data_IF_271339428905
#
_entry.id   IF_271339428905
#
_cell.length_a   1.000
_cell.length_b   1.000
_cell.length_c   1.000
_cell.angle_alpha   90.00
_cell.angle_beta   90.00
_cell.angle_gamma   90.00
#
_symmetry.space_group_name_H-M   'P 1'
#
loop_
_entity.id
_entity.type
_entity.pdbx_description
1 polymer ?
#
# COMPACT_ATOMS: atom_id res chain seq x y z
N UNK A 1 1.82 -0.35 9.19
CA UNK A 1 2.59 0.35 8.82
C UNK A 1 2.32 0.53 6.99
N UNK A 2 2.64 2.15 7.09
CA UNK A 2 2.28 2.50 5.52
C UNK A 2 3.88 3.13 5.38
N UNK A 3 4.00 3.01 4.09
CA UNK A 3 5.57 3.30 3.34
C UNK A 3 5.02 4.32 2.62
N UNK A 4 5.47 5.16 2.01
CA UNK A 4 5.40 5.91 0.83
C UNK A 4 6.83 6.51 0.57
N UNK A 5 7.64 6.34 -0.02
CA UNK A 5 9.17 6.46 -0.46
C UNK A 5 8.83 7.97 -1.14
N UNK A 6 9.91 8.15 -0.75
CA UNK A 6 10.35 10.48 -1.52
C UNK A 6 11.39 10.24 -1.59
N UNK A 7 11.62 10.56 -3.07
CA UNK A 7 12.99 10.95 -3.47
C UNK A 7 13.18 12.59 -3.37
N UNK A 8 14.38 13.18 -3.33
CA UNK A 8 14.75 14.33 -3.21
C UNK A 8 15.69 14.50 -4.75
N UNK A 9 15.69 16.10 -5.51
CA UNK A 9 15.91 15.73 -6.70
C UNK A 9 15.96 14.90 -7.71
N UNK A 10 14.53 14.64 -7.72
CA UNK A 10 14.00 13.38 -8.60
C UNK A 10 14.17 13.93 -9.89
N UNK A 11 14.33 14.89 -10.13
CA UNK A 11 13.60 15.60 -11.41
C UNK A 11 14.89 15.30 -12.41
N UNK A 12 15.96 15.06 -11.81
CA UNK A 12 17.38 14.66 -13.03
C UNK A 12 17.32 13.02 -13.65
N UNK A 13 16.32 12.64 -12.69
CA UNK A 13 16.23 10.79 -12.76
C UNK A 13 15.64 10.45 -14.41
N UNK A 14 16.01 9.74 -14.89
CA UNK A 14 15.06 9.14 -16.06
C UNK A 14 14.05 8.25 -14.82
N UNK A 15 12.71 7.55 -15.51
CA UNK A 15 11.64 7.15 -14.82
C UNK A 15 12.27 5.85 -14.47
N UNK A 16 12.93 5.44 -14.90
CA UNK A 16 13.69 3.47 -14.58
C UNK A 16 14.72 3.50 -13.40
N UNK A 17 15.40 5.03 -13.43
CA UNK A 17 16.27 5.51 -11.98
C UNK A 17 15.09 5.62 -11.46
N UNK A 18 14.55 6.57 -11.57
CA UNK A 18 13.08 7.07 -10.40
C UNK A 18 12.86 6.03 -9.52
N UNK A 19 12.31 4.90 -10.31
CA UNK A 19 11.66 3.60 -9.95
C UNK A 19 13.06 2.42 -8.98
N UNK A 20 13.94 2.45 -9.54
CA UNK A 20 15.24 1.41 -9.28
C UNK A 20 15.56 2.65 -7.31
N UNK A 21 15.35 3.40 -7.03
CA UNK A 21 15.54 4.23 -6.14
C UNK A 21 15.09 4.38 -5.16
N UNK A 22 13.59 4.50 -5.90
CA UNK A 22 12.21 4.22 -4.68
C UNK A 22 12.20 2.95 -4.28
N UNK A 23 12.70 1.72 -5.27
CA UNK A 23 12.74 0.40 -4.77
C UNK A 23 13.73 0.57 -3.50
N UNK A 24 15.20 0.63 -3.67
CA UNK A 24 15.95 0.65 -3.04
C UNK A 24 15.67 1.63 -1.55
N UNK A 25 15.08 2.24 -1.43
CA UNK A 25 14.60 3.18 -0.40
C UNK A 25 13.34 2.12 0.63
N UNK A 26 12.42 1.53 -0.25
CA UNK A 26 11.41 0.67 0.00
C UNK A 26 12.06 -0.84 0.68
N UNK A 27 13.09 -1.45 -0.27
CA UNK A 27 13.40 -2.69 0.19
C UNK A 27 13.92 -2.48 1.44
N UNK A 28 15.03 -1.26 2.08
CA UNK A 28 15.72 -0.91 3.11
C UNK A 28 14.92 -1.02 4.46
N UNK A 29 13.70 -0.76 4.45
CA UNK A 29 12.80 -0.03 5.40
C UNK A 29 12.15 -1.72 5.85
N UNK A 30 12.27 -2.63 5.07
CA UNK A 30 11.64 -4.02 4.90
C UNK A 30 12.58 -5.32 5.75
N UNK A 31 12.04 -5.58 6.83
CA UNK A 31 12.63 -6.70 7.30
C UNK A 31 11.80 -8.32 6.62
N UNK A 32 12.97 -9.32 6.36
CA UNK A 32 12.06 -10.82 5.95
C UNK A 32 11.15 -11.42 6.48
N UNK A 33 10.77 -11.34 7.81
CA UNK A 33 9.33 -11.55 8.51
C UNK A 33 9.06 -10.44 8.00
N UNK A 34 8.36 -9.69 7.44
CA UNK A 34 7.32 -8.23 7.05
C UNK A 34 6.32 -9.38 5.65
N UNK A 35 5.17 -8.77 6.28
CA UNK A 35 4.29 -9.27 5.15
C UNK A 35 3.76 -8.12 4.20
N UNK A 36 4.73 -7.94 3.39
CA UNK A 36 4.59 -6.56 2.21
C UNK A 36 3.41 -6.51 1.14
N UNK A 37 2.40 -6.00 1.41
CA UNK A 37 1.22 -5.85 0.41
C UNK A 37 1.50 -3.62 -0.38
N UNK A 38 1.52 -4.08 -1.77
CA UNK A 38 1.60 -2.87 -2.17
C UNK A 38 0.39 -2.36 -2.95
N UNK A 39 0.23 -1.52 -2.94
CA UNK A 39 -0.85 -0.63 -3.15
C UNK A 39 -0.72 -0.26 -4.42
N UNK A 40 -1.35 -1.00 -5.71
CA UNK A 40 -0.90 -0.72 -7.26
C UNK A 40 -2.29 -1.09 -7.96
N UNK A 41 -2.81 -0.15 -8.94
CA UNK A 41 -3.88 -0.07 -9.91
C UNK A 41 -4.55 -1.81 -10.41
N UNK A 42 -3.56 -2.28 -10.64
CA UNK A 42 -3.53 -3.96 -10.96
C UNK A 42 -3.75 -4.70 -9.73
N UNK A 43 -3.59 -4.26 -8.64
CA UNK A 43 -3.82 -5.30 -7.20
C UNK A 43 -5.47 -6.06 -7.30
N UNK A 44 -5.65 -6.67 -6.43
CA UNK A 44 -6.92 -6.91 -6.29
C UNK A 44 -8.03 -5.91 -5.94
N UNK A 45 -9.07 -5.71 -6.38
CA UNK A 45 -9.88 -4.58 -5.91
C UNK A 45 -10.73 -5.27 -4.46
N UNK A 46 -10.95 -4.67 -3.92
CA UNK A 46 -11.59 -5.18 -2.68
C UNK A 46 -13.05 -4.34 -2.25
N UNK A 47 -14.26 -4.50 -1.84
CA UNK A 47 -15.13 -3.89 -1.35
C UNK A 47 -14.79 -3.36 0.14
N UNK A 48 -15.16 -2.16 0.78
CA UNK A 48 -14.65 -1.83 2.38
C UNK A 48 -14.93 -2.80 3.25
N UNK A 49 -16.14 -3.52 3.14
CA UNK A 49 -16.49 -4.28 4.54
C UNK A 49 -15.32 -6.07 4.08
N UNK A 50 -15.17 -5.93 2.94
CA UNK A 50 -13.62 -6.85 2.29
C UNK A 50 -12.30 -6.69 2.78
N UNK A 51 -12.25 -5.39 2.33
CA UNK A 51 -10.91 -5.19 3.33
C UNK A 51 -10.67 -4.79 4.73
N UNK A 52 -11.89 -4.38 5.32
CA UNK A 52 -12.03 -4.78 7.17
C UNK A 52 -12.19 -6.02 7.27
N UNK A 53 -12.27 -6.79 6.78
CA UNK A 53 -12.07 -8.75 6.77
C UNK A 53 -10.57 -9.08 6.85
N UNK A 54 -10.49 -8.29 5.74
CA UNK A 54 -8.66 -8.81 4.77
C UNK A 54 -7.69 -8.40 6.59
N UNK A 55 -7.88 -6.72 6.51
CA UNK A 55 -7.01 -6.36 7.51
C UNK A 55 -7.35 -7.13 8.69
N UNK A 56 -8.72 -7.63 9.19
CA UNK A 56 -8.26 -8.05 10.41
C UNK A 56 -7.92 -9.62 10.02
N UNK A 57 -7.67 -10.27 9.16
CA UNK A 57 -7.02 -11.36 9.56
C UNK A 57 -5.66 -11.34 9.11
N UNK A 58 -5.27 -10.09 8.70
CA UNK A 58 -3.87 -9.94 8.71
C UNK A 58 -3.05 -9.58 9.78
N UNK A 59 -3.73 -8.51 10.73
CA UNK A 59 -3.65 -8.57 11.96
C UNK A 59 -3.83 -10.11 13.16
N UNK A 60 -4.05 -11.16 12.81
CA UNK A 60 -4.75 -12.18 13.80
C UNK A 60 -2.95 -12.91 13.27
N UNK A 61 -2.18 -12.51 12.25
CA UNK A 61 -0.68 -13.05 11.97
C UNK A 61 0.36 -12.32 12.73
N UNK A 62 1.03 -12.85 13.33
CA UNK A 62 2.06 -12.26 14.10
C UNK A 62 3.18 -10.98 13.26
N UNK A 63 3.11 -11.06 11.82
CA UNK A 63 3.88 -10.72 11.23
C UNK A 63 3.70 -9.19 11.03
N UNK A 64 4.47 -8.56 10.82
CA UNK A 64 4.30 -6.99 10.76
C UNK A 64 3.58 -6.69 9.05
N UNK A 65 2.54 -5.89 9.10
CA UNK A 65 2.11 -5.70 7.82
C UNK A 65 2.20 -4.53 7.59
N UNK A 66 3.17 -4.36 6.53
CA UNK A 66 3.65 -3.07 5.97
C UNK A 66 2.58 -2.71 4.07
N UNK A 67 1.67 -1.77 4.26
CA UNK A 67 0.85 -1.30 3.05
C UNK A 67 1.90 -0.17 2.42
N UNK A 68 2.64 -0.04 1.41
CA UNK A 68 3.35 0.35 0.64
C UNK A 68 2.66 1.05 -0.46
N UNK A 69 2.59 2.52 -0.29
CA UNK A 69 1.89 3.10 -1.73
C UNK A 69 3.52 3.70 -2.28
N UNK A 70 3.55 3.06 -3.79
CA UNK A 70 4.40 3.39 -4.77
C UNK A 70 4.07 4.77 -5.02
N UNK A 71 5.55 5.29 -6.19
CA UNK A 71 5.71 6.51 -6.53
C UNK A 71 4.82 6.63 -8.11
N UNK A 72 4.82 7.69 -8.75
CA UNK A 72 4.40 7.87 -10.19
C UNK A 72 4.24 6.70 -10.72
N UNK A 73 5.42 6.25 -11.14
CA UNK A 73 5.64 5.14 -12.37
C UNK A 73 5.63 4.04 -11.84
N UNK A 74 5.17 3.80 -10.45
CA UNK A 74 4.65 2.16 -9.86
C UNK A 74 6.10 1.93 -9.22
N UNK A 75 6.18 0.40 -8.97
CA UNK A 75 7.23 -0.11 -8.44
C UNK A 75 8.07 -0.78 -9.36
N UNK A 76 9.67 -0.71 -8.52
CA UNK A 76 10.82 -1.62 -9.63
C UNK A 76 10.40 -3.01 -9.55
N UNK A 77 10.90 -4.00 -10.33
CA UNK A 77 11.04 -5.38 -10.50
C UNK A 77 11.38 -5.99 -9.30
N UNK A 78 11.93 -5.47 -8.40
CA UNK A 78 12.97 -6.30 -7.27
C UNK A 78 11.69 -6.06 -5.67
N UNK A 79 11.02 -5.16 -5.82
CA UNK A 79 9.82 -4.82 -4.80
C UNK A 79 9.01 -5.54 -5.24
N UNK A 80 8.47 -5.61 -6.40
CA UNK A 80 7.38 -6.78 -6.88
C UNK A 80 7.90 -8.27 -6.83
N UNK A 81 8.94 -8.46 -6.60
CA UNK A 81 9.45 -9.75 -6.11
C UNK A 81 9.76 -10.11 -4.97
N UNK A 82 9.92 -9.48 -4.00
CA UNK A 82 9.53 -9.06 -2.15
C UNK A 82 8.12 -9.00 -2.13
N UNK A 83 7.65 -8.28 -2.56
CA UNK A 83 6.58 -8.30 -2.40
C UNK A 83 4.81 -9.89 -2.52
N UNK A 84 4.52 -9.48 -1.07
CA UNK A 84 3.23 -11.02 -0.83
C UNK A 84 2.35 -10.73 -1.29
N UNK A 85 1.93 -9.67 -1.78
CA UNK A 85 0.56 -9.68 -2.12
C UNK A 85 0.24 -7.99 -2.89
N UNK A 86 -0.71 -7.96 -3.82
CA UNK A 86 -1.09 -6.49 -4.31
C UNK A 86 -2.50 -6.48 -4.05
N UNK A 87 -2.64 -4.92 -3.31
CA UNK A 87 -3.89 -4.66 -3.56
C UNK A 87 -4.47 -3.54 -4.48
N UNK A 88 -5.66 -3.16 -4.53
CA UNK A 88 -6.21 -1.68 -5.23
C UNK A 88 -6.99 -1.35 -4.38
N UNK A 89 -7.03 -0.06 -4.20
CA UNK A 89 -8.21 0.93 -3.62
C UNK A 89 -9.20 0.93 -5.05
N UNK A 90 -8.57 1.66 -6.40
CA UNK A 90 -9.50 1.78 -6.95
C UNK A 90 -8.18 1.55 -8.30
N UNK A 91 -9.32 1.28 -9.72
CA UNK A 91 -8.67 0.93 -10.58
C UNK A 91 -8.06 2.55 -11.46
N UNK A 92 -8.59 3.76 -10.81
CA UNK A 92 -8.47 4.98 -11.26
C UNK A 92 -7.23 5.20 -10.84
N UNK A 93 -6.80 6.29 -11.95
CA UNK A 93 -5.33 7.04 -11.59
C UNK A 93 -5.38 7.68 -10.45
N UNK A 94 -5.05 7.92 -9.40
CA UNK A 94 -4.97 9.14 -8.38
C UNK A 94 -3.06 9.07 -8.13
N UNK A 95 -3.26 10.46 -7.47
CA UNK A 95 -1.78 10.56 -7.46
C UNK A 95 -1.27 10.16 -5.85
N UNK A 96 -0.41 9.84 -5.70
CA UNK A 96 0.06 9.09 -4.75
C UNK A 96 0.20 9.25 -3.16
N UNK A 97 0.12 10.80 -2.75
CA UNK A 97 -0.90 11.61 -1.92
C UNK A 97 -2.39 11.43 -1.53
N UNK A 98 -2.80 11.31 -2.70
CA UNK A 98 -4.57 10.90 -2.39
C UNK A 98 -4.31 9.79 -2.15
N UNK A 99 -3.61 9.17 -3.26
CA UNK A 99 -4.10 6.71 -2.34
C UNK A 99 -3.54 7.16 -0.67
N UNK A 100 -2.71 7.86 -0.38
CA UNK A 100 -2.58 7.86 0.97
C UNK A 100 -3.94 8.35 1.82
N UNK A 101 -4.35 9.20 1.47
CA UNK A 101 -5.45 10.10 2.33
C UNK A 101 -6.64 8.98 2.23
N UNK A 102 -7.16 8.16 0.80
CA UNK A 102 -7.42 7.50 0.64
C UNK A 102 -7.27 5.38 1.59
N UNK A 103 -6.63 5.53 1.78
CA UNK A 103 -5.54 4.48 2.36
C UNK A 103 -6.19 4.54 3.90
N UNK A 104 -5.82 5.86 4.38
CA UNK A 104 -6.29 5.82 6.03
C UNK A 104 -7.29 6.38 5.83
N UNK A 105 -8.06 6.74 5.49
CA UNK A 105 -9.61 6.68 5.47
C UNK A 105 -10.51 5.33 5.22
N UNK A 106 -9.89 4.70 4.64
CA UNK A 106 -10.29 2.75 4.48
C UNK A 106 -9.81 2.27 5.76
N UNK A 107 -8.41 2.83 6.21
CA UNK A 107 -8.29 1.98 7.28
C UNK A 107 -8.75 2.26 8.57
N UNK A 108 -9.31 3.56 8.66
CA UNK A 108 -10.49 3.96 10.00
C UNK A 108 -11.85 3.26 9.70
N UNK A 109 -12.42 2.93 8.32
CA UNK A 109 -13.50 2.80 8.09
C UNK A 109 -13.49 1.19 8.73
N UNK A 110 -12.40 0.45 8.53
CA UNK A 110 -12.55 -1.05 8.52
C UNK A 110 -12.63 -1.74 9.86
N UNK A 111 -11.70 -0.40 10.95
CA UNK A 111 -11.74 -0.36 12.26
C UNK A 111 -13.02 -0.22 12.27
N UNK A 112 -13.92 0.80 12.44
CA UNK A 112 -15.63 1.25 12.84
C UNK A 112 -15.95 -0.23 11.76
N UNK A 113 -16.25 -0.60 10.63
CA UNK A 113 -16.83 -1.71 10.32
C UNK A 113 -16.67 -3.24 11.96
N UNK A 114 -15.34 -3.52 12.04
CA UNK A 114 -14.53 -4.53 12.57
C UNK A 114 -15.28 -4.30 14.30
N UNK A 115 -15.90 -3.08 14.42
CA UNK A 115 -16.32 -2.54 16.02
C UNK A 115 -17.43 -2.16 15.60
N UNK A 116 -18.22 -2.88 14.72
CA UNK A 116 -19.97 -1.90 14.57
C UNK A 116 -20.16 -1.05 14.76
N UNK A 117 -19.66 0.02 14.57
CA UNK A 117 -19.62 1.40 14.70
C UNK A 117 -20.49 1.75 13.90
N UNK A 118 -21.05 3.05 13.48
CA UNK A 118 -22.28 3.27 12.85
C UNK A 118 -21.82 3.93 11.74
N UNK A 119 -20.19 4.24 11.03
CA UNK A 119 -19.71 4.88 10.19
C UNK A 119 -19.32 4.82 8.83
N UNK A 120 -19.58 3.27 8.58
CA UNK A 120 -20.00 2.38 6.82
C UNK A 120 -21.33 2.31 6.92
N UNK A 121 -21.73 2.74 5.74
CA UNK A 121 -23.36 2.92 5.37
C UNK A 121 -22.92 1.96 3.81
N UNK A 122 -23.10 0.26 3.92
CA UNK A 122 -23.11 0.25 1.94
C UNK A 122 -25.08 0.16 1.89
#
# INVERSE_FOLDING_TARGET
>A
VIIIPELKNAKSLSIEQQKQREGELILKNISPTDDVILLDEHGKEMRSVEFAQWIHQKQMNSRRLLLIVGGPYGFSSDVKKRANGEISLSKMTFSHQMIRLLLVEQIYRAHTILKNEPYHHE
#
